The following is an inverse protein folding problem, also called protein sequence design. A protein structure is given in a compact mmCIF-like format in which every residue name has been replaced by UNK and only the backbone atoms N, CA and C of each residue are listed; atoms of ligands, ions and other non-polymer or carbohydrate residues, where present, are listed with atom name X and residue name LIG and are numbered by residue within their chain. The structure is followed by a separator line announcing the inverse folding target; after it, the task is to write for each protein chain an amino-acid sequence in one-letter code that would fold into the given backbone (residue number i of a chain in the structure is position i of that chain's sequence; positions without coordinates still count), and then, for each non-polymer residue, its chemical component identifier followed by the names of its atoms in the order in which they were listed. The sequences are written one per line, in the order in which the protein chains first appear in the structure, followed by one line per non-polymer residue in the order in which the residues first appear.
data_IF_856916124696
#
_entry.id   IF_856916124696
#
_cell.length_a   1.000
_cell.length_b   1.000
_cell.length_c   1.000
_cell.angle_alpha   90.00
_cell.angle_beta   90.00
_cell.angle_gamma   90.00
#
_symmetry.space_group_name_H-M   'P 1'
#
loop_
_entity.id
_entity.type
_entity.pdbx_description
1 polymer ?
#
# COMPACT_ATOMS: atom_id res chain seq x y z
N UNK A 1 15.91 23.56 3.15
CA UNK A 1 15.94 22.03 4.42
C UNK A 1 14.81 22.15 4.58
N UNK A 2 13.92 22.43 4.78
CA UNK A 2 12.40 21.85 4.87
C UNK A 2 11.31 21.70 2.87
N UNK A 3 12.10 21.71 2.39
CA UNK A 3 11.41 21.41 0.90
C UNK A 3 11.82 19.81 0.71
N UNK A 4 13.05 19.18 1.22
CA UNK A 4 13.02 17.87 0.88
C UNK A 4 12.24 16.75 1.34
N UNK A 5 11.82 17.27 2.92
CA UNK A 5 10.57 16.25 3.81
C UNK A 5 9.59 16.36 3.18
N UNK A 6 8.80 17.60 2.43
CA UNK A 6 7.51 17.64 1.65
C UNK A 6 7.33 16.83 0.97
N UNK A 7 8.52 17.25 -0.13
CA UNK A 7 8.63 16.35 -1.68
C UNK A 7 8.33 14.52 -1.60
N UNK A 8 9.13 14.04 -0.16
CA UNK A 8 8.97 12.70 0.04
C UNK A 8 7.19 12.22 0.96
N UNK A 9 7.44 13.44 1.32
CA UNK A 9 5.50 13.32 2.16
C UNK A 9 4.61 13.25 0.63
N UNK A 10 5.10 14.14 -0.63
CA UNK A 10 4.03 13.72 -1.66
C UNK A 10 3.84 12.72 -2.47
N UNK A 11 5.53 11.73 -2.58
CA UNK A 11 5.59 10.58 -3.01
C UNK A 11 4.77 9.47 -2.52
N UNK A 12 4.74 9.66 -1.08
CA UNK A 12 4.45 8.65 0.01
C UNK A 12 2.48 9.01 -0.03
N UNK A 13 1.56 10.07 -0.56
CA UNK A 13 0.59 10.42 -0.60
C UNK A 13 0.01 9.59 -2.26
N UNK A 14 0.92 10.03 -3.07
CA UNK A 14 0.65 9.85 -4.50
C UNK A 14 1.19 7.82 -4.70
N UNK A 15 1.46 7.13 -3.86
CA UNK A 15 1.58 5.90 -4.30
C UNK A 15 0.55 5.42 -2.87
N UNK A 16 0.17 5.57 -2.34
CA UNK A 16 -1.17 5.24 -1.38
C UNK A 16 -1.92 5.24 -2.15
N UNK A 17 -2.32 5.18 -3.36
CA UNK A 17 -3.39 5.40 -4.20
C UNK A 17 -3.40 4.48 -5.51
N UNK A 18 -2.11 4.11 -6.00
CA UNK A 18 -1.65 3.21 -7.04
C UNK A 18 -1.43 2.16 -6.51
N UNK A 19 -1.26 1.74 -5.61
CA UNK A 19 -1.20 0.14 -5.15
C UNK A 19 -2.58 -0.68 -5.27
N UNK A 20 -3.41 -0.04 -4.85
CA UNK A 20 -4.76 -0.60 -4.61
C UNK A 20 -5.48 -0.69 -6.25
N UNK A 21 -4.86 -0.36 -7.05
CA UNK A 21 -5.05 -0.23 -8.15
C UNK A 21 -4.53 -1.50 -9.25
N UNK A 22 -2.64 -1.43 -9.21
CA UNK A 22 -2.30 -2.46 -9.49
C UNK A 22 -2.80 -4.08 -9.02
N UNK A 23 -3.21 -4.37 -8.01
CA UNK A 23 -2.93 -5.63 -7.19
C UNK A 23 -4.72 -6.14 -8.33
N UNK A 24 -5.49 -4.93 -9.08
CA UNK A 24 -6.73 -5.18 -9.62
C UNK A 24 -6.35 -5.61 -11.29
N UNK A 25 -5.16 -5.02 -11.49
CA UNK A 25 -5.07 -5.10 -12.74
C UNK A 25 -3.72 -6.27 -13.58
N UNK A 26 -3.63 -6.96 -12.31
CA UNK A 26 -3.16 -8.25 -12.44
C UNK A 26 -1.38 -8.52 -13.20
N UNK A 27 -0.63 -7.13 -12.57
CA UNK A 27 0.36 -6.90 -13.59
C UNK A 27 1.79 -7.82 -12.68
N UNK A 28 1.14 -8.33 -11.24
CA UNK A 28 2.20 -8.88 -10.51
C UNK A 28 1.85 -10.51 -10.41
N UNK A 29 2.75 -10.89 -11.09
CA UNK A 29 2.40 -12.92 -11.00
C UNK A 29 1.76 -13.40 -9.82
N UNK A 30 2.33 -12.74 -8.74
CA UNK A 30 2.12 -13.34 -7.26
C UNK A 30 1.32 -12.17 -6.37
N UNK A 31 0.38 -12.64 -5.70
CA UNK A 31 -0.45 -11.34 -5.00
C UNK A 31 0.56 -10.98 -3.72
N UNK A 32 0.80 -9.67 -3.87
CA UNK A 32 1.29 -8.52 -3.08
C UNK A 32 0.49 -8.03 -1.21
N UNK A 33 -0.78 -8.44 -1.63
CA UNK A 33 -1.52 -8.47 -0.70
C UNK A 33 -2.51 -9.75 -0.66
N UNK A 34 -2.33 -10.20 0.95
CA UNK A 34 -4.06 -11.27 1.07
C UNK A 34 -4.44 -10.99 2.07
N UNK A 35 -5.91 -11.14 1.69
CA UNK A 35 -6.71 -10.96 2.53
C UNK A 35 -6.86 -12.22 3.77
N UNK A 36 -6.82 -11.35 5.34
CA UNK A 36 -6.74 -12.28 6.14
C UNK A 36 -7.68 -12.24 7.61
N UNK A 37 -8.76 -11.37 7.06
CA UNK A 37 -10.01 -11.16 7.46
C UNK A 37 -11.36 -11.21 6.74
N UNK A 38 -12.08 -12.05 6.78
CA UNK A 38 -13.41 -12.28 5.73
C UNK A 38 -14.41 -12.18 6.49
N UNK A 39 -14.96 -11.28 6.53
CA UNK A 39 -16.45 -11.27 6.89
C UNK A 39 -17.77 -12.31 6.18
N UNK A 40 -18.16 -12.54 7.02
CA UNK A 40 -19.04 -14.07 6.72
C UNK A 40 -20.45 -12.81 5.46
N UNK A 41 -20.46 -11.32 5.92
CA UNK A 41 -22.18 -11.03 5.28
C UNK A 41 -20.91 -9.82 4.58
N UNK A 42 -21.68 -9.70 3.12
CA UNK A 42 -20.82 -8.66 2.41
C UNK A 42 -21.21 -7.39 3.09
N UNK A 43 -21.04 -6.19 3.62
CA UNK A 43 -21.54 -5.33 3.59
C UNK A 43 -20.97 -4.36 2.57
N UNK A 44 -21.34 -2.76 2.79
CA UNK A 44 -21.53 -1.87 1.31
C UNK A 44 -20.20 -1.49 1.51
N UNK A 45 -19.30 -1.59 2.53
CA UNK A 45 -18.09 -0.34 2.59
C UNK A 45 -17.44 -1.72 3.19
N UNK A 46 -17.47 -3.10 3.01
CA UNK A 46 -16.97 -4.05 3.15
C UNK A 46 -15.79 -3.92 4.76
N UNK A 47 -16.51 -2.92 5.87
CA UNK A 47 -16.09 -2.63 6.71
C UNK A 47 -15.46 -3.89 8.04
N UNK A 48 -14.30 -4.06 8.47
CA UNK A 48 -13.56 -5.04 9.01
C UNK A 48 -12.74 -5.98 8.06
N UNK A 49 -12.95 -6.31 6.67
CA UNK A 49 -12.37 -6.72 5.66
C UNK A 49 -10.74 -6.35 5.85
N UNK A 50 -9.82 -7.52 5.92
CA UNK A 50 -8.27 -6.95 6.32
C UNK A 50 -7.69 -7.53 5.23
N UNK A 51 -6.34 -6.92 5.19
CA UNK A 51 -5.39 -7.52 4.07
C UNK A 51 -4.01 -7.15 4.75
N UNK A 52 -3.23 -8.22 4.52
CA UNK A 52 -1.52 -8.63 5.13
C UNK A 52 -0.82 -7.86 3.60
N UNK A 53 -0.44 -7.19 3.50
CA UNK A 53 0.90 -6.39 2.62
C UNK A 53 2.23 -6.81 2.63
N UNK A 54 2.66 -6.56 1.73
CA UNK A 54 4.05 -6.94 1.47
C UNK A 54 4.51 -6.31 -0.13
N UNK A 55 4.14 -5.13 -0.69
CA UNK A 55 4.49 -4.51 -1.36
C UNK A 55 5.40 -3.99 -2.16
N UNK A 56 6.06 -3.90 -3.33
CA UNK A 56 7.07 -3.29 -3.63
C UNK A 56 7.21 -1.93 -4.28
N UNK A 57 8.11 -0.89 -3.37
CA UNK A 57 8.23 0.05 -3.96
C UNK A 57 9.55 0.15 -4.88
N UNK A 58 8.73 1.04 -6.06
CA UNK A 58 9.23 1.14 -7.21
C UNK A 58 9.79 2.82 -7.28
N UNK A 59 11.05 2.66 -8.10
CA UNK A 59 11.16 4.44 -8.40
C UNK A 59 10.40 5.15 -9.06
N UNK A 60 9.55 4.27 -10.24
CA UNK A 60 8.49 4.71 -11.08
C UNK A 60 7.62 3.56 -10.87
N UNK A 61 5.98 4.27 -11.43
CA UNK A 61 4.36 3.35 -11.45
C UNK A 61 4.69 2.18 -12.06
N UNK A 62 5.55 1.44 -13.23
CA UNK A 62 6.03 0.46 -13.70
C UNK A 62 6.29 -0.53 -12.77
N UNK A 63 5.79 -2.08 -12.38
CA UNK A 63 6.53 -3.54 -11.73
C UNK A 63 7.81 -3.45 -12.12
N UNK A 64 8.20 -3.39 -13.49
CA UNK A 64 9.53 -3.21 -14.02
C UNK A 64 10.52 -2.85 -13.52
N UNK A 65 9.91 -1.34 -13.06
CA UNK A 65 10.79 -0.06 -12.45
C UNK A 65 12.19 -0.77 -11.12
N UNK A 66 12.78 0.15 -11.03
CA UNK A 66 13.73 -0.41 -10.25
C UNK A 66 13.31 -0.55 -8.89
N UNK A 67 13.14 -1.83 -7.83
CA UNK A 67 12.74 -1.69 -6.86
C UNK A 67 13.78 -0.98 -5.45
N UNK A 68 12.99 -0.20 -4.45
CA UNK A 68 14.07 0.47 -3.63
C UNK A 68 13.37 0.60 -2.42
N UNK A 69 11.96 -0.37 -2.22
CA UNK A 69 12.25 -0.99 -0.74
C UNK A 69 11.06 -1.58 -0.45
N UNK A 70 10.11 -1.52 0.43
CA UNK A 70 8.84 -2.74 0.51
C UNK A 70 8.12 -1.59 1.54
N UNK A 71 6.15 -1.84 1.07
CA UNK A 71 5.76 -1.51 2.38
C UNK A 71 5.23 -2.64 3.04
N UNK A 72 5.05 -2.91 4.01
CA UNK A 72 4.91 -4.17 4.66
C UNK A 72 3.92 -3.52 6.00
N UNK A 73 2.91 -4.53 6.06
CA UNK A 73 1.69 -4.39 7.69
C UNK A 73 0.34 -4.97 6.49
N UNK A 74 -0.38 -3.88 7.45
CA UNK A 74 -1.75 -4.35 7.21
C UNK A 74 -2.79 -3.50 6.48
N UNK A 75 -3.82 -3.56 5.68
CA UNK A 75 -5.02 -2.51 5.52
C UNK A 75 -6.20 -3.04 5.79
N UNK A 76 -7.17 -2.43 6.09
CA UNK A 76 -8.34 -2.52 6.41
C UNK A 76 -9.44 -1.88 6.42
N UNK A 77 -10.71 -2.20 5.94
CA UNK A 77 -11.90 -1.32 5.83
C UNK A 77 -12.34 -0.86 7.05
N UNK A 78 -11.89 0.54 7.27
CA UNK A 78 -12.44 1.37 8.86
C UNK A 78 -13.61 1.96 8.77
N UNK A 79 -14.35 2.19 7.63
CA UNK A 79 -15.85 3.14 7.78
C UNK A 79 -16.98 2.25 7.55
N UNK A 80 -18.01 2.66 8.41
CA UNK A 80 -19.10 1.17 7.96
C UNK A 80 -20.15 2.67 6.89
N UNK A 81 -19.94 3.72 7.35
CA UNK A 81 -20.60 4.45 6.61
C UNK A 81 -20.33 4.45 4.90
N UNK A 82 -18.77 4.69 4.23
CA UNK A 82 -18.21 5.46 3.39
C UNK A 82 -17.01 4.44 2.99
N UNK A 83 -16.38 4.48 1.97
CA UNK A 83 -15.10 3.58 1.60
C UNK A 83 -14.06 4.35 2.30
N UNK A 84 -13.64 3.61 3.44
CA UNK A 84 -12.27 4.22 4.56
C UNK A 84 -11.36 3.10 4.48
N UNK A 85 -10.18 3.51 4.35
CA UNK A 85 -9.31 2.86 4.91
C UNK A 85 -8.26 3.06 6.57
N UNK A 86 -7.81 2.52 7.15
CA UNK A 86 -6.81 2.28 8.08
C UNK A 86 -5.97 1.36 7.47
N UNK A 87 -4.56 2.23 7.43
CA UNK A 87 -3.29 1.50 7.16
C UNK A 87 -2.58 1.49 8.16
N UNK A 88 -1.86 0.68 8.18
CA UNK A 88 -0.90 -0.18 9.84
C UNK A 88 0.23 -0.60 8.71
N UNK A 89 1.87 0.47 8.31
CA UNK A 89 2.39 -0.31 7.64
C UNK A 89 3.71 0.29 8.21
N UNK A 90 4.83 -0.55 7.77
CA UNK A 90 6.09 -0.07 7.97
C UNK A 90 6.51 0.07 6.52
N UNK A 91 7.78 1.49 5.70
CA UNK A 91 8.34 1.18 4.83
C UNK A 91 9.69 0.97 5.14
N UNK A 92 10.06 -0.61 4.84
CA UNK A 92 11.10 -0.62 4.41
C UNK A 92 12.22 0.05 3.11
N UNK A 93 12.86 0.72 3.71
CA UNK A 93 13.65 1.13 2.15
C UNK A 93 14.88 0.07 1.92
N UNK A 94 15.50 -0.20 0.91
CA UNK A 94 16.51 -1.28 0.61
C UNK A 94 17.60 -0.36 0.02
N UNK A 95 17.59 1.20 0.02
CA UNK A 95 18.44 1.84 -0.58
C UNK A 95 18.41 3.58 -0.19
N UNK A 96 19.27 4.10 -0.96
CA UNK A 96 19.46 5.45 -0.43
C UNK A 96 19.98 5.70 0.88
N UNK A 97 20.03 6.82 1.68
CA UNK A 97 20.15 7.61 3.03
C UNK A 97 19.06 6.63 4.23
N UNK A 98 17.99 6.47 3.50
CA UNK A 98 17.12 5.61 4.24
C UNK A 98 16.72 4.26 4.85
N UNK A 99 17.67 3.60 3.58
CA UNK A 99 18.08 2.26 3.94
C UNK A 99 18.34 1.77 5.45
N UNK A 100 17.14 0.86 5.71
CA UNK A 100 16.23 0.51 7.12
C UNK A 100 14.94 -0.05 7.12
#
# INVERSE_FOLDING_TARGET
MASFAAQTLFKLFFTLFSAFFIEINGEWKTPTAMQIIRLPNKTATSFGTTFMVDDPLTEKPKPTSKLVGRAQGIYAFASQSDLGLLMVMNFAFSEGIYNG
#
